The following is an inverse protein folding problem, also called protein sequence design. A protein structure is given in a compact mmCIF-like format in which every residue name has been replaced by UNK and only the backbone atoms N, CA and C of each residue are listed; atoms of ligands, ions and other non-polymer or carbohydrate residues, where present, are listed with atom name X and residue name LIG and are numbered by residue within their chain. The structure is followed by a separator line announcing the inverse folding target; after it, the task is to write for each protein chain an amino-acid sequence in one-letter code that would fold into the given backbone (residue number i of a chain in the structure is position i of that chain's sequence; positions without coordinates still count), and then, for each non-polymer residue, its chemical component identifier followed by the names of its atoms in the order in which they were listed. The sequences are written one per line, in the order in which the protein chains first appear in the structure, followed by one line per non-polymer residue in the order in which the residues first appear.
data_IF_220211986370
#
_entry.id   IF_220211986370
#
_cell.length_a   1.000
_cell.length_b   1.000
_cell.length_c   1.000
_cell.angle_alpha   90.00
_cell.angle_beta   90.00
_cell.angle_gamma   90.00
#
_symmetry.space_group_name_H-M   'P 1'
#
loop_
_entity.id
_entity.type
_entity.pdbx_description
1 polymer ?
#
# COMPACT_ATOMS: atom_id res chain seq x y z
N UNK A 1 -0.91 28.88 -40.79
CA UNK A 1 0.55 29.04 -40.81
C UNK A 1 1.11 27.82 -40.94
N UNK A 2 1.90 27.80 -42.49
CA UNK A 2 2.33 26.53 -42.99
C UNK A 2 3.98 25.86 -42.05
N UNK A 3 4.29 27.16 -41.55
CA UNK A 3 5.68 26.49 -40.63
C UNK A 3 5.51 27.09 -39.10
N UNK A 4 5.63 26.43 -38.48
CA UNK A 4 5.51 26.22 -36.87
C UNK A 4 6.90 26.27 -36.27
N UNK A 5 6.80 26.75 -34.76
CA UNK A 5 8.46 26.73 -34.02
C UNK A 5 9.16 24.93 -33.91
N UNK A 6 10.15 24.59 -33.98
CA UNK A 6 10.41 24.00 -34.17
C UNK A 6 10.61 22.50 -35.90
N UNK A 7 9.89 22.93 -36.55
CA UNK A 7 10.16 22.35 -37.63
C UNK A 7 11.66 22.43 -38.53
N UNK A 8 11.59 21.83 -39.22
CA UNK A 8 12.91 21.27 -40.23
C UNK A 8 12.46 21.19 -41.44
N UNK A 9 12.92 22.22 -42.12
CA UNK A 9 12.79 22.63 -43.17
C UNK A 9 13.91 22.07 -44.57
N UNK A 10 13.26 21.33 -45.84
CA UNK A 10 14.24 21.27 -46.66
C UNK A 10 14.20 21.92 -47.63
N UNK A 11 15.73 22.68 -47.80
CA UNK A 11 15.53 23.26 -49.58
C UNK A 11 16.18 22.28 -50.69
N UNK A 12 15.20 22.63 -51.24
CA UNK A 12 15.17 21.52 -52.49
C UNK A 12 14.61 22.39 -53.83
N UNK A 13 15.36 21.87 -54.84
CA UNK A 13 15.57 22.99 -56.39
C UNK A 13 14.12 22.04 -56.58
N UNK A 14 13.36 21.11 -56.73
CA UNK A 14 12.05 20.92 -56.95
C UNK A 14 11.58 19.93 -55.93
N UNK A 15 10.73 20.06 -55.58
CA UNK A 15 9.64 19.46 -53.93
C UNK A 15 9.62 17.64 -54.30
N UNK A 16 9.73 16.69 -55.80
CA UNK A 16 9.73 15.28 -55.30
C UNK A 16 11.94 15.44 -55.41
N UNK A 17 12.77 16.52 -55.07
CA UNK A 17 14.08 15.91 -55.64
C UNK A 17 14.72 14.53 -54.21
N UNK A 18 15.19 13.73 -54.96
CA UNK A 18 15.87 13.02 -54.35
C UNK A 18 16.82 13.37 -53.28
N UNK A 19 16.36 13.34 -51.85
CA UNK A 19 18.01 13.51 -50.77
C UNK A 19 19.18 12.68 -51.10
N UNK A 20 20.36 13.56 -51.57
CA UNK A 20 21.33 12.90 -51.80
C UNK A 20 22.31 12.76 -50.53
N UNK A 21 21.96 13.33 -49.88
CA UNK A 21 22.19 13.09 -48.29
C UNK A 21 21.47 13.11 -47.29
N UNK A 22 21.74 11.99 -45.62
CA UNK A 22 20.37 11.98 -45.01
C UNK A 22 20.69 13.48 -44.39
N UNK A 23 19.30 13.26 -43.72
CA UNK A 23 18.72 14.43 -43.17
C UNK A 23 18.80 14.36 -41.44
N UNK A 24 18.39 15.15 -40.70
CA UNK A 24 18.44 14.87 -39.06
C UNK A 24 17.16 15.95 -39.01
N UNK A 25 15.99 15.60 -38.69
CA UNK A 25 14.90 16.35 -37.72
C UNK A 25 14.73 16.49 -36.42
N UNK A 26 14.90 17.50 -35.57
CA UNK A 26 15.07 17.50 -34.16
C UNK A 26 13.50 17.09 -33.98
N UNK A 27 13.55 16.27 -33.19
CA UNK A 27 11.83 16.07 -32.16
C UNK A 27 12.02 15.79 -30.75
N UNK A 28 10.90 16.65 -30.28
CA UNK A 28 10.85 16.50 -28.46
C UNK A 28 10.20 15.60 -28.07
N UNK A 29 10.06 14.47 -27.41
CA UNK A 29 9.05 13.54 -26.92
C UNK A 29 9.17 13.56 -25.55
N UNK A 30 8.65 14.84 -25.28
CA UNK A 30 8.26 15.15 -23.78
C UNK A 30 7.00 14.20 -23.55
N UNK A 31 7.20 13.41 -21.95
CA UNK A 31 5.96 12.83 -22.09
C UNK A 31 4.81 13.21 -21.84
N UNK A 32 3.80 12.83 -21.95
CA UNK A 32 2.11 13.47 -21.99
C UNK A 32 1.93 13.80 -20.15
N UNK A 33 1.13 14.76 -19.66
CA UNK A 33 1.23 14.69 -18.65
C UNK A 33 0.09 13.56 -18.08
N UNK A 34 -1.23 13.15 -18.96
CA UNK A 34 -1.80 11.80 -18.79
C UNK A 34 -0.95 10.66 -17.52
N UNK A 35 0.63 10.39 -18.38
CA UNK A 35 1.48 9.72 -17.50
C UNK A 35 1.55 9.98 -15.69
N UNK A 36 1.10 10.96 -15.60
CA UNK A 36 0.77 10.86 -13.49
C UNK A 36 -0.42 11.03 -13.56
N UNK A 37 -1.74 11.79 -14.43
CA UNK A 37 -3.20 12.24 -13.74
C UNK A 37 -3.66 10.64 -14.13
N UNK A 38 -3.22 9.99 -15.08
CA UNK A 38 -3.96 8.54 -15.58
C UNK A 38 -3.30 7.49 -14.80
N UNK A 39 -2.38 7.50 -13.87
CA UNK A 39 -1.26 6.51 -13.54
C UNK A 39 -2.05 5.31 -13.05
N UNK A 40 -3.14 5.57 -11.81
CA UNK A 40 -3.47 5.08 -11.23
C UNK A 40 -5.04 4.32 -12.01
N UNK A 41 -4.99 4.88 -12.89
CA UNK A 41 -6.86 4.44 -13.42
C UNK A 41 -6.79 3.03 -13.61
N UNK A 42 -5.78 2.47 -14.25
CA UNK A 42 -5.97 0.89 -14.85
C UNK A 42 -5.00 -0.08 -13.59
N UNK A 43 -4.63 0.19 -12.65
CA UNK A 43 -3.45 0.20 -11.63
C UNK A 43 -4.35 -0.75 -10.44
N UNK A 44 -5.83 -0.36 -9.81
CA UNK A 44 -6.30 -0.60 -9.47
C UNK A 44 -7.45 -1.62 -9.74
N UNK A 45 -7.51 -2.74 -9.95
CA UNK A 45 -8.86 -3.58 -10.17
C UNK A 45 -9.17 -4.41 -9.42
N UNK A 46 -10.38 -4.43 -9.43
CA UNK A 46 -11.26 -5.61 -8.72
C UNK A 46 -11.05 -6.74 -8.83
N UNK A 47 -10.66 -7.76 -7.61
CA UNK A 47 -10.31 -9.08 -7.96
C UNK A 47 -11.08 -9.56 -6.14
N UNK A 48 -11.74 -11.13 -6.38
CA UNK A 48 -12.24 -11.71 -5.44
C UNK A 48 -12.81 -10.82 -4.64
N UNK A 49 -13.52 -10.48 -5.61
CA UNK A 49 -14.93 -9.83 -4.65
C UNK A 49 -14.69 -8.88 -3.84
N UNK A 50 -13.25 -8.56 -4.06
CA UNK A 50 -12.63 -7.17 -3.39
C UNK A 50 -12.64 -5.77 -3.95
N UNK A 51 -13.21 -4.60 -3.17
CA UNK A 51 -12.90 -3.00 -3.83
C UNK A 51 -11.16 -2.35 -3.86
N UNK A 52 -10.67 -2.54 -4.76
CA UNK A 52 -9.29 -1.85 -4.55
C UNK A 52 -9.40 -0.48 -3.98
N UNK A 53 -10.24 0.30 -3.58
CA UNK A 53 -10.41 1.85 -2.82
C UNK A 53 -8.94 1.43 -1.49
N UNK A 54 -8.87 0.88 -0.81
CA UNK A 54 -8.62 0.61 0.54
C UNK A 54 -6.78 0.04 -0.06
N UNK A 55 -6.26 -0.46 -1.63
CA UNK A 55 -5.24 -0.37 -1.43
C UNK A 55 -4.63 0.37 -2.07
N UNK A 56 -5.44 1.11 -2.63
CA UNK A 56 -5.08 2.97 -2.98
C UNK A 56 -4.03 3.67 -1.57
N UNK A 57 -5.50 3.67 -0.59
CA UNK A 57 -4.96 4.13 0.63
C UNK A 57 -3.82 3.60 1.56
N UNK A 58 -3.78 2.62 0.89
CA UNK A 58 -2.37 1.57 1.92
C UNK A 58 -1.23 1.89 0.85
N UNK A 59 -1.40 2.38 -0.09
CA UNK A 59 0.44 2.93 -0.65
C UNK A 59 0.72 3.99 0.32
N UNK A 60 -0.57 5.40 0.54
CA UNK A 60 0.18 6.51 1.08
C UNK A 60 0.27 5.57 2.49
N UNK A 61 -0.09 4.90 3.26
CA UNK A 61 -0.30 4.58 4.44
C UNK A 61 1.47 3.51 4.33
N UNK A 62 2.29 3.12 3.64
CA UNK A 62 3.17 2.37 3.45
C UNK A 62 4.11 3.91 3.69
N UNK A 63 4.12 4.87 3.12
CA UNK A 63 5.03 5.73 2.52
C UNK A 63 5.36 6.90 4.17
N UNK A 64 3.68 7.02 5.14
CA UNK A 64 3.45 6.99 6.31
C UNK A 64 4.36 6.28 7.07
N UNK A 65 4.38 4.71 7.34
CA UNK A 65 5.17 3.88 7.43
C UNK A 65 6.75 4.07 7.97
N UNK A 66 7.31 4.36 5.95
CA UNK A 66 8.59 4.54 5.65
C UNK A 66 9.00 5.55 6.67
N UNK A 67 7.97 7.13 6.68
CA UNK A 67 8.72 8.02 7.38
C UNK A 67 8.67 8.27 8.73
N UNK A 68 8.06 7.35 8.93
CA UNK A 68 7.95 7.34 10.76
C UNK A 68 8.61 6.29 11.56
N UNK A 69 9.52 5.22 10.62
CA UNK A 69 10.43 4.01 11.10
C UNK A 69 11.31 4.46 12.08
N UNK A 70 11.65 6.21 12.17
CA UNK A 70 12.95 6.27 13.38
C UNK A 70 12.17 6.99 14.22
N UNK A 71 10.95 7.58 14.41
CA UNK A 71 10.41 8.31 15.65
C UNK A 71 10.92 7.74 16.55
N UNK A 72 11.26 8.72 17.57
CA UNK A 72 11.35 8.60 19.01
C UNK A 72 9.38 8.91 19.84
N UNK A 73 9.14 7.69 19.96
CA UNK A 73 8.21 7.62 20.61
C UNK A 73 6.77 7.07 19.86
N UNK A 74 5.53 7.91 19.72
CA UNK A 74 4.56 7.50 18.90
C UNK A 74 4.59 7.98 17.49
N UNK A 75 4.02 6.88 16.79
CA UNK A 75 3.88 6.65 15.17
C UNK A 75 2.19 7.07 14.67
N UNK A 76 2.66 8.40 14.42
CA UNK A 76 0.67 8.19 14.21
C UNK A 76 1.01 8.38 13.02
N UNK A 77 -0.28 7.90 12.23
CA UNK A 77 -0.80 7.87 10.61
C UNK A 77 -2.48 8.55 11.17
N UNK A 78 -2.86 9.21 10.15
CA UNK A 78 -4.37 9.38 10.28
C UNK A 78 -4.63 9.42 8.72
N UNK A 79 -5.85 8.40 8.68
CA UNK A 79 -6.88 8.90 7.67
C UNK A 79 -8.01 9.97 8.32
N UNK A 80 -8.03 11.02 7.32
CA UNK A 80 -9.44 11.95 7.47
C UNK A 80 -10.00 11.91 6.17
N UNK A 81 -11.08 11.49 6.41
CA UNK A 81 -12.25 11.84 5.60
C UNK A 81 -13.40 13.00 5.62
N UNK A 82 -13.10 13.96 4.79
CA UNK A 82 -14.05 14.95 5.09
C UNK A 82 -15.63 15.20 3.77
N UNK A 83 -16.34 14.28 4.14
CA UNK A 83 -17.19 13.72 3.29
C UNK A 83 -18.67 15.06 3.26
N UNK A 84 -18.63 15.57 2.55
CA UNK A 84 -19.92 17.05 2.69
C UNK A 84 -20.82 16.12 1.80
N UNK A 85 -22.27 17.20 1.28
CA UNK A 85 -23.35 16.79 0.74
C UNK A 85 -22.63 16.95 -0.63
N UNK A 86 -21.86 18.08 -1.02
CA UNK A 86 -21.74 18.80 -1.81
C UNK A 86 -20.26 18.09 -2.64
N UNK A 87 -20.15 17.92 -3.62
CA UNK A 87 -19.35 17.08 -3.91
C UNK A 87 -17.47 17.45 -4.05
N UNK A 88 -17.69 18.56 -4.53
CA UNK A 88 -16.79 19.45 -4.68
C UNK A 88 -15.80 19.63 -3.67
N UNK A 89 -16.23 19.40 -1.97
CA UNK A 89 -15.46 19.85 -1.00
C UNK A 89 -14.95 18.75 0.00
N UNK A 90 -15.27 17.63 -0.74
CA UNK A 90 -15.01 16.37 -0.31
C UNK A 90 -13.51 15.80 -0.43
N UNK A 91 -12.51 16.15 0.69
CA UNK A 91 -11.18 15.81 0.86
C UNK A 91 -10.91 14.55 1.68
N UNK A 92 -9.80 13.42 0.83
CA UNK A 92 -9.03 12.54 1.79
C UNK A 92 -7.57 12.73 2.37
N UNK A 93 -7.90 12.79 3.58
CA UNK A 93 -6.58 13.07 3.60
C UNK A 93 -5.39 12.11 4.50
N UNK A 94 -4.11 11.80 4.37
CA UNK A 94 -3.49 10.87 4.99
C UNK A 94 -2.34 11.73 5.66
N UNK A 95 -2.28 11.77 7.00
CA UNK A 95 -1.23 13.06 7.87
C UNK A 95 -0.67 11.62 8.71
N UNK A 96 0.70 12.04 8.87
CA UNK A 96 2.27 11.21 9.83
C UNK A 96 3.02 12.13 10.42
N UNK A 97 2.87 12.22 11.93
CA UNK A 97 4.67 12.98 12.24
C UNK A 97 5.91 12.17 12.02
N UNK A 98 5.65 11.56 10.84
CA UNK A 98 7.02 11.36 10.43
C UNK A 98 7.94 12.22 10.24
N UNK A 99 9.31 11.85 9.56
CA UNK A 99 10.08 12.87 9.48
C UNK A 99 10.50 14.43 8.65
N UNK A 100 8.78 14.33 7.64
CA UNK A 100 8.69 15.22 6.64
C UNK A 100 9.56 15.31 5.22
N UNK A 101 9.46 15.99 4.42
CA UNK A 101 10.28 16.43 3.48
C UNK A 101 10.40 17.73 3.29
N UNK A 102 12.26 18.24 3.20
CA UNK A 102 12.59 19.12 2.27
C UNK A 102 11.99 19.71 1.59
N UNK A 103 12.22 20.86 0.81
CA UNK A 103 11.74 21.11 -0.73
C UNK A 103 12.51 20.08 -1.48
N UNK A 104 13.48 19.80 -1.28
CA UNK A 104 14.49 19.18 -2.27
C UNK A 104 13.67 17.01 -2.38
N UNK A 105 13.28 16.89 -1.36
CA UNK A 105 12.46 16.10 -0.98
C UNK A 105 10.79 15.57 -2.27
N UNK A 106 10.53 17.24 -1.78
CA UNK A 106 8.91 16.98 -2.10
C UNK A 106 9.29 17.71 -3.95
N UNK A 107 10.03 18.20 -3.70
CA UNK A 107 10.57 18.13 -5.62
C UNK A 107 10.77 16.73 -6.22
N UNK A 108 11.35 16.07 -5.42
CA UNK A 108 12.14 14.23 -5.35
C UNK A 108 10.57 13.67 -5.82
N UNK A 109 9.57 13.63 -5.07
CA UNK A 109 8.17 13.49 -5.01
C UNK A 109 7.39 13.68 -6.03
N UNK A 110 7.41 14.51 -6.54
CA UNK A 110 7.11 15.20 -7.95
C UNK A 110 6.89 14.55 -9.12
N UNK A 111 9.03 14.29 -9.48
CA UNK A 111 9.12 13.43 -10.29
C UNK A 111 8.55 11.47 -10.27
N UNK A 112 8.30 11.35 -11.43
CA UNK A 112 7.73 10.39 -11.45
C UNK A 112 8.43 9.05 -11.98
N UNK A 113 8.23 8.35 -11.62
CA UNK A 113 9.84 6.93 -11.32
C UNK A 113 11.05 7.43 -10.90
N UNK A 114 10.89 8.22 -9.89
CA UNK A 114 12.27 8.34 -8.94
C UNK A 114 12.24 7.45 -7.68
N UNK A 115 12.78 6.49 -7.97
CA UNK A 115 12.80 5.47 -6.56
C UNK A 115 13.97 6.22 -5.52
N UNK A 116 14.40 5.41 -4.87
CA UNK A 116 15.02 5.40 -3.68
C UNK A 116 16.42 4.74 -4.25
N UNK A 117 16.27 3.79 -5.23
CA UNK A 117 17.45 3.66 -5.60
C UNK A 117 18.08 4.46 -6.59
N UNK A 118 17.71 5.15 -7.44
CA UNK A 118 18.08 6.40 -8.13
C UNK A 118 18.42 7.52 -7.86
N UNK A 119 17.74 7.72 -6.86
CA UNK A 119 18.20 8.96 -5.30
C UNK A 119 19.07 8.46 -4.89
N UNK A 120 19.69 7.25 -4.87
CA UNK A 120 20.63 6.80 -3.95
C UNK A 120 22.07 6.96 -5.70
N UNK A 121 21.73 6.69 -6.24
CA UNK A 121 23.00 6.44 -7.21
C UNK A 121 23.75 8.04 -7.51
N UNK A 122 22.36 8.80 -7.31
CA UNK A 122 22.77 10.87 -7.66
C UNK A 122 23.72 11.10 -5.70
N UNK A 123 23.94 10.32 -5.50
CA UNK A 123 24.49 10.89 -4.03
C UNK A 123 25.68 10.07 -3.74
N UNK A 124 25.88 8.80 -4.56
CA UNK A 124 27.39 8.09 -4.45
C UNK A 124 28.72 8.86 -4.96
N UNK A 125 28.12 10.12 -4.19
CA UNK A 125 30.03 10.47 -4.12
C UNK A 125 30.41 10.65 -2.55
N UNK A 126 29.47 10.54 -1.93
CA UNK A 126 29.69 10.19 -0.26
C UNK A 126 29.14 9.42 0.54
N UNK A 127 30.18 8.78 1.00
CA UNK A 127 29.67 7.83 2.20
C UNK A 127 29.33 5.93 2.00
N UNK A 128 30.08 4.99 2.30
CA UNK A 128 29.55 3.53 2.60
C UNK A 128 28.39 4.04 3.63
N UNK A 129 27.04 3.91 3.36
CA UNK A 129 25.86 2.58 4.42
C UNK A 129 25.34 1.99 3.76
N UNK A 130 26.16 1.07 3.86
CA UNK A 130 25.65 -0.11 4.11
C UNK A 130 24.62 -0.70 4.86
N UNK A 131 23.37 -0.15 5.01
CA UNK A 131 22.64 -0.40 6.06
C UNK A 131 22.20 -1.83 5.63
N UNK A 132 23.03 -3.04 6.55
CA UNK A 132 22.62 -4.36 5.86
C UNK A 132 21.30 -5.16 6.06
N UNK A 133 20.55 -6.03 5.26
CA UNK A 133 19.66 -7.05 5.39
C UNK A 133 19.75 -7.13 6.96
N UNK A 134 19.49 -6.29 8.00
CA UNK A 134 18.87 -7.08 9.68
C UNK A 134 17.81 -7.80 9.33
N UNK A 135 18.07 -9.27 9.72
CA UNK A 135 16.99 -10.21 9.89
C UNK A 135 16.02 -9.45 10.73
N UNK A 136 14.87 -9.17 9.98
CA UNK A 136 13.73 -8.40 10.51
C UNK A 136 13.02 -9.56 11.08
N UNK A 137 12.15 -10.43 12.14
CA UNK A 137 11.14 -11.35 12.04
C UNK A 137 10.04 -10.29 11.63
N UNK A 138 9.63 -11.49 10.08
CA UNK A 138 8.67 -11.09 9.20
C UNK A 138 8.88 -9.78 8.83
N UNK A 139 9.78 -9.46 8.13
CA UNK A 139 10.40 -8.47 7.90
C UNK A 139 9.33 -7.04 7.83
N UNK A 140 9.28 -7.05 9.16
CA UNK A 140 8.63 -5.73 9.76
C UNK A 140 9.34 -4.69 9.65
N UNK A 141 10.29 -4.28 8.64
CA UNK A 141 10.65 -2.79 8.62
C UNK A 141 10.48 -1.89 8.33
N UNK A 142 9.15 -1.51 7.75
CA UNK A 142 8.62 -0.48 7.05
C UNK A 142 9.57 0.28 5.61
N UNK A 143 10.74 -0.09 5.18
CA UNK A 143 10.86 0.10 4.11
C UNK A 143 10.11 -0.61 2.69
N UNK A 144 8.87 -0.48 2.48
CA UNK A 144 7.71 -0.35 1.55
C UNK A 144 8.10 -0.08 0.67
N UNK A 145 8.69 1.26 0.43
CA UNK A 145 8.49 2.00 -0.96
C UNK A 145 9.56 1.15 -1.54
N UNK A 146 9.42 1.07 -3.11
CA UNK A 146 10.74 0.69 -4.18
C UNK A 146 10.12 0.96 -5.36
N UNK A 147 9.24 1.22 -5.69
CA UNK A 147 9.45 2.08 -7.34
C UNK A 147 9.06 3.40 -7.52
N UNK A 148 9.13 4.07 -6.73
CA UNK A 148 8.82 5.79 -6.66
C UNK A 148 7.51 6.22 -7.46
N UNK A 149 6.55 5.22 -7.77
CA UNK A 149 5.41 5.67 -8.13
C UNK A 149 4.15 5.88 -7.46
N UNK A 150 4.10 5.01 -6.51
CA UNK A 150 2.80 4.48 -5.87
C UNK A 150 2.00 5.45 -5.17
N UNK A 151 2.39 6.16 -4.36
CA UNK A 151 1.84 7.23 -4.13
C UNK A 151 1.21 8.25 -4.93
N UNK A 152 1.48 8.12 -6.17
CA UNK A 152 1.19 9.24 -7.23
C UNK A 152 0.14 8.43 -8.00
N UNK A 153 0.20 7.12 -8.20
CA UNK A 153 -1.12 6.03 -8.47
C UNK A 153 -2.26 6.59 -7.76
N UNK A 154 -1.99 6.44 -6.34
CA UNK A 154 -2.63 6.28 -5.62
C UNK A 154 -3.97 7.62 -5.39
N UNK A 155 -2.89 8.66 -5.29
CA UNK A 155 -3.96 10.12 -5.48
C UNK A 155 -4.72 10.37 -6.25
N UNK A 156 -4.55 10.03 -7.91
CA UNK A 156 -5.14 10.21 -9.00
C UNK A 156 -5.71 8.79 -9.13
N UNK A 157 -5.66 7.82 -8.43
CA UNK A 157 -6.85 6.98 -8.30
C UNK A 157 -7.83 7.65 -7.59
N UNK A 158 -7.81 8.20 -6.35
CA UNK A 158 -9.17 8.77 -5.46
C UNK A 158 -9.22 9.70 -5.80
N UNK A 159 -8.81 10.71 -6.01
CA UNK A 159 -9.16 12.13 -6.70
C UNK A 159 -8.10 12.75 -7.89
N UNK A 160 -8.66 13.70 -8.52
CA UNK A 160 -8.01 14.37 -9.00
C UNK A 160 -6.86 15.65 -9.00
N UNK A 161 -6.69 15.65 -7.53
CA UNK A 161 -5.76 17.08 -7.12
C UNK A 161 -5.43 16.13 -6.08
N UNK A 162 -4.34 16.50 -6.07
CA UNK A 162 -3.27 16.22 -4.55
C UNK A 162 -2.09 17.57 -4.21
N UNK A 163 -2.52 17.71 -3.16
CA UNK A 163 -1.93 19.12 -2.15
C UNK A 163 -1.20 18.07 -0.91
N UNK A 164 0.42 17.98 -1.12
CA UNK A 164 1.65 17.66 -0.30
C UNK A 164 1.65 18.61 0.75
N UNK A 165 1.57 18.59 2.10
CA UNK A 165 1.78 19.52 2.93
C UNK A 165 3.31 19.25 3.67
N UNK A 166 4.36 19.39 4.15
CA UNK A 166 4.90 18.92 4.74
C UNK A 166 6.44 19.18 5.72
N UNK A 167 6.44 19.71 6.89
CA UNK A 167 7.76 20.20 7.25
C UNK A 167 8.71 18.99 8.26
N UNK A 168 10.05 19.31 7.66
CA UNK A 168 10.82 18.12 8.26
C UNK A 168 11.56 18.87 9.77
N UNK A 169 11.80 17.72 10.75
CA UNK A 169 12.18 18.61 11.64
C UNK A 169 13.31 19.49 11.67
N UNK A 170 13.45 20.37 12.34
CA UNK A 170 14.81 21.64 12.56
C UNK A 170 14.08 22.66 11.22
N UNK A 171 12.98 22.49 10.12
CA UNK A 171 12.59 23.43 9.63
C UNK A 171 11.73 24.32 10.69
N UNK A 172 12.01 25.89 10.19
CA UNK A 172 11.03 26.48 10.65
C UNK A 172 9.61 26.72 9.58
N UNK A 173 9.70 26.36 8.60
CA UNK A 173 9.33 26.48 7.51
C UNK A 173 8.35 25.16 7.02
N UNK A 174 7.02 25.16 6.86
CA UNK A 174 6.59 24.17 5.63
C UNK A 174 6.39 24.38 4.28
N UNK A 175 6.56 23.32 3.60
CA UNK A 175 6.88 23.24 1.86
C UNK A 175 5.42 22.25 1.79
N UNK A 176 5.13 23.71 0.86
CA UNK A 176 3.57 22.79 0.33
C UNK A 176 3.55 22.87 -1.09
N UNK A 177 3.44 21.70 -2.19
CA UNK A 177 3.04 21.70 -3.61
C UNK A 177 1.88 21.12 -3.85
N UNK A 178 1.18 21.56 -4.89
CA UNK A 178 0.09 21.28 -5.68
C UNK A 178 0.27 20.54 -7.05
N UNK A 179 -0.27 19.32 -7.18
CA UNK A 179 -0.09 18.44 -8.15
C UNK A 179 -1.99 18.53 -8.25
N UNK A 180 -2.65 19.08 -9.58
CA UNK A 180 -3.42 18.43 -10.16
C UNK A 180 -3.63 18.74 -11.83
N UNK A 181 -4.68 17.56 -11.98
CA UNK A 181 -5.52 17.73 -13.37
C UNK A 181 -5.73 19.12 -13.71
N UNK A 182 -6.63 19.89 -13.20
CA UNK A 182 -6.90 20.85 -13.58
C UNK A 182 -5.35 21.92 -14.35
N UNK A 183 -4.54 22.06 -13.28
CA UNK A 183 -3.41 22.97 -13.69
C UNK A 183 -2.79 22.46 -14.97
N UNK A 184 -2.35 21.05 -14.74
CA UNK A 184 -2.02 20.54 -16.22
C UNK A 184 -2.72 20.90 -17.28
N UNK A 185 -4.54 20.58 -17.11
CA UNK A 185 -5.06 21.25 -18.74
C UNK A 185 -4.68 22.76 -19.00
N UNK A 186 -4.46 23.28 -17.90
CA UNK A 186 -4.67 25.06 -17.79
C UNK A 186 -3.22 25.26 -18.78
N UNK A 187 -2.36 24.87 -17.81
CA UNK A 187 -0.48 24.77 -18.71
C UNK A 187 -0.70 24.82 -20.17
N UNK A 188 -0.91 23.19 -20.52
CA UNK A 188 -1.32 23.05 -21.55
C UNK A 188 -2.28 24.00 -22.56
N UNK A 189 -3.37 24.41 -21.88
CA UNK A 189 -4.21 25.44 -23.19
C UNK A 189 -3.38 26.69 -23.50
N UNK A 190 -2.25 26.88 -22.40
CA UNK A 190 -1.73 28.32 -22.23
C UNK A 190 -0.10 28.00 -22.86
N UNK A 191 0.00 26.97 -23.21
CA UNK A 191 1.24 26.85 -23.76
C UNK A 191 2.03 26.83 -23.05
N UNK A 192 2.16 26.80 -21.77
CA UNK A 192 3.27 26.59 -20.57
C UNK A 192 4.11 25.47 -20.39
N UNK A 193 5.17 25.50 -19.46
CA UNK A 193 5.37 24.32 -19.35
C UNK A 193 5.35 23.47 -18.06
N UNK A 194 4.63 22.63 -18.86
CA UNK A 194 3.26 21.00 -18.35
C UNK A 194 3.89 20.86 -17.01
N UNK A 195 5.67 20.83 -16.70
CA UNK A 195 6.33 19.78 -15.58
C UNK A 195 6.76 20.89 -14.97
N UNK A 196 6.49 22.51 -14.61
CA UNK A 196 7.23 23.22 -14.28
C UNK A 196 5.91 23.26 -12.83
N UNK A 197 6.45 24.10 -11.41
CA UNK A 197 5.25 23.54 -9.93
C UNK A 197 6.19 24.68 -9.45
N UNK A 198 5.28 25.26 -8.32
CA UNK A 198 6.04 26.03 -7.32
C UNK A 198 5.44 25.30 -5.94
N UNK A 199 6.85 24.97 -5.13
CA UNK A 199 6.96 25.03 -3.86
C UNK A 199 6.26 25.86 -3.11
N UNK A 200 5.36 26.16 -2.69
CA UNK A 200 5.10 27.63 -1.33
C UNK A 200 5.87 27.38 0.17
N UNK A 201 6.55 28.12 0.31
CA UNK A 201 6.90 27.70 1.29
C UNK A 201 6.24 29.39 3.06
N UNK A 202 5.98 28.44 3.84
CA UNK A 202 5.25 29.23 4.52
C UNK A 202 5.47 29.04 6.04
N UNK A 203 5.06 29.32 6.88
CA UNK A 203 5.26 29.01 8.59
C UNK A 203 3.82 28.57 9.00
N UNK A 204 4.14 27.56 9.83
CA UNK A 204 2.91 26.27 10.07
C UNK A 204 1.78 27.04 10.83
N UNK A 205 0.53 26.81 10.01
CA UNK A 205 -0.85 27.79 10.40
C UNK A 205 -0.84 28.80 9.97
N UNK A 206 -0.17 29.16 9.01
CA UNK A 206 -0.14 30.53 7.96
C UNK A 206 -0.95 29.63 6.39
N UNK A 207 -2.57 30.24 6.23
CA UNK A 207 -3.02 29.47 4.85
C UNK A 207 -3.72 30.70 4.51
N UNK A 208 -3.46 31.75 4.18
CA UNK A 208 -3.88 33.35 3.13
C UNK A 208 -4.31 32.77 1.97
N UNK A 209 -3.46 31.72 1.38
CA UNK A 209 -2.97 31.00 0.04
C UNK A 209 -4.43 30.35 -0.08
N UNK A 210 -5.07 30.10 0.94
CA UNK A 210 -6.15 28.94 1.15
C UNK A 210 -7.11 30.44 0.51
N UNK A 211 -8.56 29.35 -0.23
CA UNK A 211 -9.41 30.20 -0.53
C UNK A 211 -10.85 30.06 0.37
N UNK A 212 -11.33 31.31 1.29
CA UNK A 212 -11.75 31.26 2.42
C UNK A 212 -12.90 30.49 2.70
N UNK A 213 -13.45 29.67 1.27
CA UNK A 213 -14.98 28.41 0.59
C UNK A 213 -13.91 27.20 1.36
N UNK A 214 -12.84 26.97 1.74
CA UNK A 214 -12.55 25.64 2.01
C UNK A 214 -11.82 25.61 3.42
N UNK A 215 -13.15 25.54 4.47
CA UNK A 215 -13.00 25.56 5.37
C UNK A 215 -12.29 24.59 6.40
N UNK A 216 -12.34 23.35 5.63
CA UNK A 216 -11.30 21.93 6.26
C UNK A 216 -9.91 22.22 6.44
N UNK A 217 -9.66 22.74 4.93
CA UNK A 217 -8.36 22.53 4.79
C UNK A 217 -7.32 23.74 5.43
N UNK A 218 -8.38 24.93 5.83
CA UNK A 218 -7.77 25.66 6.85
C UNK A 218 -7.66 25.35 8.20
N UNK A 219 -8.73 24.82 8.70
CA UNK A 219 -8.56 24.06 9.98
C UNK A 219 -7.13 23.44 10.51
N UNK A 220 -7.17 22.09 9.11
CA UNK A 220 -5.71 21.09 9.00
C UNK A 220 -4.80 22.23 9.03
N UNK A 221 -4.62 23.28 8.25
CA UNK A 221 -3.31 24.34 8.34
C UNK A 221 -3.11 25.10 9.64
N UNK A 222 -4.06 25.22 10.51
CA UNK A 222 -4.18 25.88 11.76
C UNK A 222 -3.43 24.47 12.95
N UNK A 223 -3.67 23.61 12.41
CA UNK A 223 -3.50 22.15 13.40
C UNK A 223 -2.06 21.87 13.57
N UNK A 224 -1.48 22.48 12.58
CA UNK A 224 0.28 22.43 12.01
C UNK A 224 1.20 23.60 13.19
N UNK A 225 0.33 24.22 14.31
CA UNK A 225 0.59 24.99 15.21
C UNK A 225 1.18 24.28 16.22
N UNK A 226 2.50 24.19 16.50
CA UNK A 226 3.35 23.29 17.69
C UNK A 226 4.07 22.15 16.79
N UNK A 227 3.63 21.23 15.86
CA UNK A 227 4.24 19.98 15.16
C UNK A 227 5.51 20.68 14.81
N UNK A 228 6.30 19.33 15.78
CA UNK A 228 7.86 19.39 15.39
C UNK A 228 8.10 19.38 13.73
N UNK A 229 7.42 18.09 13.39
CA UNK A 229 7.49 17.54 11.95
C UNK A 229 6.08 16.76 11.43
N UNK A 230 6.14 16.89 10.38
CA UNK A 230 4.89 15.78 9.80
C UNK A 230 4.90 15.99 8.58
N UNK A 231 4.09 14.82 7.67
CA UNK A 231 3.71 15.01 6.60
C UNK A 231 2.15 14.78 6.24
N UNK A 232 1.46 15.33 5.79
CA UNK A 232 0.08 15.55 4.90
C UNK A 232 -0.19 15.57 3.80
N UNK A 233 -1.18 13.99 3.24
CA UNK A 233 -1.45 13.96 2.05
C UNK A 233 -2.58 14.38 1.98
N UNK A 234 -3.28 15.67 1.44
CA UNK A 234 -4.34 16.13 0.74
C UNK A 234 -4.99 16.10 -0.17
N UNK A 235 -5.71 15.09 -0.98
CA UNK A 235 -6.47 14.71 -1.82
C UNK A 235 -8.09 14.89 -1.81
N UNK A 236 -8.44 16.00 -3.16
CA UNK A 236 -9.86 16.61 -3.59
C UNK A 236 -9.78 15.91 -4.87
N UNK A 237 -11.30 16.66 -4.98
CA UNK A 237 -11.93 16.08 -6.59
C UNK A 237 -12.08 14.40 -6.23
N UNK A 238 -12.36 14.09 -5.34
CA UNK A 238 -12.69 12.85 -4.89
C UNK A 238 -13.69 12.25 -6.12
N UNK A 239 -13.61 10.96 -6.41
CA UNK A 239 -14.61 10.28 -7.54
C UNK A 239 -15.59 9.50 -6.77
N UNK A 240 -16.81 9.64 -7.62
CA UNK A 240 -18.04 9.97 -6.69
C UNK A 240 -18.40 8.55 -6.44
N UNK A 241 -17.92 7.60 -7.02
CA UNK A 241 -17.93 5.78 -6.69
C UNK A 241 -17.15 5.31 -5.73
N UNK A 242 -15.96 6.53 -5.29
CA UNK A 242 -15.09 5.97 -3.97
C UNK A 242 -15.54 6.75 -2.59
N UNK A 243 -16.27 8.09 -2.92
CA UNK A 243 -17.02 8.31 -1.89
C UNK A 243 -18.38 7.62 -1.59
N UNK A 244 -19.23 7.06 -2.62
CA UNK A 244 -20.27 6.10 -2.20
C UNK A 244 -20.08 4.75 -1.70
N UNK A 245 -18.50 3.95 -2.21
CA UNK A 245 -18.25 2.97 -1.12
C UNK A 245 -17.84 3.45 0.49
N UNK A 246 -17.13 4.31 0.23
CA UNK A 246 -16.60 5.08 1.82
C UNK A 246 -18.08 5.62 2.36
N UNK A 247 -18.93 5.58 2.20
CA UNK A 247 -19.86 6.09 2.75
C UNK A 247 -21.15 4.92 3.29
N UNK A 248 -20.73 3.68 2.10
CA UNK A 248 -21.74 2.96 2.26
C UNK A 248 -21.33 1.41 3.82
N UNK A 249 -20.02 1.65 3.52
CA UNK A 249 -19.64 0.48 4.04
C UNK A 249 -17.68 0.50 4.85
N UNK A 250 -18.00 1.74 6.33
CA UNK A 250 -16.64 2.13 6.96
C UNK A 250 -16.19 0.92 7.92
N UNK A 251 -17.08 -0.03 8.07
CA UNK A 251 -16.60 -1.16 8.91
C UNK A 251 -15.55 -2.31 7.92
N UNK A 252 -16.18 -2.16 7.02
CA UNK A 252 -15.43 -3.25 5.95
C UNK A 252 -14.57 -3.34 5.57
N UNK A 253 -14.36 -1.82 4.79
CA UNK A 253 -12.67 -1.13 4.24
C UNK A 253 -12.05 -1.13 5.15
N UNK A 254 -11.91 -0.73 6.38
CA UNK A 254 -11.52 -0.41 7.70
C UNK A 254 -11.22 -1.55 7.89
N UNK A 255 -11.78 -2.74 7.98
CA UNK A 255 -11.18 -4.24 8.05
C UNK A 255 -9.95 -4.52 7.06
N UNK A 256 -10.44 -4.46 6.10
CA UNK A 256 -9.55 -4.55 4.93
C UNK A 256 -7.97 -3.75 5.20
N UNK A 257 -7.88 -2.47 5.79
CA UNK A 257 -6.63 -2.18 6.29
C UNK A 257 -6.31 -2.46 7.14
N UNK A 258 -6.83 -3.27 8.39
CA UNK A 258 -6.35 -3.97 9.67
C UNK A 258 -5.47 -5.09 9.19
N UNK A 259 -6.48 -5.99 8.22
CA UNK A 259 -5.89 -7.22 7.66
C UNK A 259 -4.49 -6.87 7.09
N UNK A 260 -4.56 -5.69 6.04
CA UNK A 260 -3.40 -5.68 5.48
C UNK A 260 -2.17 -5.24 6.27
N UNK A 261 -2.46 -4.54 7.43
CA UNK A 261 -1.14 -4.18 8.05
C UNK A 261 -1.26 -4.78 9.41
N UNK A 262 -2.08 -6.05 9.60
CA UNK A 262 -2.03 -6.73 10.83
C UNK A 262 -0.71 -7.28 11.38
N UNK A 263 -0.01 -7.75 11.10
CA UNK A 263 1.61 -7.57 11.89
C UNK A 263 2.43 -6.12 12.13
N UNK A 264 2.17 -5.30 11.41
CA UNK A 264 2.62 -3.35 11.71
C UNK A 264 1.62 -3.29 13.33
N UNK A 265 0.42 -3.51 13.12
CA UNK A 265 -0.51 -2.99 14.28
C UNK A 265 -0.59 -3.85 15.74
N UNK A 266 -0.03 -5.39 15.17
CA UNK A 266 -0.08 -5.83 16.49
C UNK A 266 1.26 -6.65 16.98
N UNK A 267 2.12 -6.56 15.70
CA UNK A 267 3.76 -7.19 16.01
C UNK A 267 3.46 -8.50 15.41
N UNK A 268 4.87 -8.78 15.17
CA UNK A 268 5.24 -10.01 14.71
C UNK A 268 4.39 -11.63 15.34
N UNK A 269 4.23 -11.23 16.34
CA UNK A 269 2.84 -12.51 16.54
C UNK A 269 1.62 -12.04 16.39
N UNK A 270 1.29 -11.69 16.29
CA UNK A 270 -0.43 -10.66 15.33
C UNK A 270 -1.16 -10.75 16.51
N UNK A 271 -2.40 -10.87 16.30
CA UNK A 271 -3.45 -10.77 17.09
C UNK A 271 -3.46 -11.65 18.44
N UNK A 272 -2.97 -11.84 19.31
CA UNK A 272 -3.65 -13.29 20.60
C UNK A 272 -4.08 -12.13 21.31
N UNK A 273 -5.42 -13.79 21.91
CA UNK A 273 -6.58 -13.36 22.31
C UNK A 273 -5.99 -12.86 24.15
N UNK A 274 -5.20 -13.46 24.41
CA UNK A 274 -4.63 -13.35 25.98
C UNK A 274 -3.88 -12.60 26.08
N UNK A 275 -3.36 -11.65 24.60
CA UNK A 275 -2.67 -9.85 25.19
C UNK A 275 -3.68 -9.00 24.74
N UNK A 276 -5.35 -9.12 24.85
CA UNK A 276 -5.87 -8.56 24.08
C UNK A 276 -6.08 -7.16 25.64
N UNK A 277 -6.01 -7.66 26.45
CA UNK A 277 -5.84 -6.52 27.59
C UNK A 277 -4.62 -5.68 28.12
N UNK A 278 -4.46 -4.50 27.19
CA UNK A 278 -3.43 -3.63 27.25
C UNK A 278 -2.60 -3.42 28.49
N UNK A 279 -3.23 -4.51 29.35
CA UNK A 279 -1.95 -4.19 30.65
C UNK A 279 -0.80 -5.27 30.73
N UNK A 280 -1.13 -6.30 29.42
CA UNK A 280 -0.58 -7.97 29.69
C UNK A 280 0.46 -8.20 28.46
N UNK A 281 0.14 -6.74 27.25
CA UNK A 281 1.02 -7.08 25.92
C UNK A 281 2.46 -6.47 26.36
N UNK A 282 3.20 -7.50 25.98
CA UNK A 282 4.71 -7.53 26.00
C UNK A 282 5.10 -6.13 24.83
N UNK A 283 5.99 -5.80 25.40
CA UNK A 283 6.95 -4.40 24.66
C UNK A 283 6.95 -4.82 23.45
N UNK A 284 6.47 -4.74 22.16
CA UNK A 284 6.62 -4.82 21.13
C UNK A 284 7.04 -3.09 20.43
N UNK A 285 8.37 -3.42 19.06
CA UNK A 285 8.94 -1.79 18.85
C UNK A 285 7.70 -1.26 17.82
N UNK A 286 6.18 -1.95 17.79
CA UNK A 286 5.36 -1.96 17.09
C UNK A 286 4.26 -0.79 17.91
N UNK A 287 4.25 -1.08 19.33
CA UNK A 287 3.01 -0.45 20.17
C UNK A 287 2.94 0.87 19.84
N UNK A 288 4.07 1.53 19.65
CA UNK A 288 3.90 3.38 19.60
C UNK A 288 3.36 3.24 18.18
N UNK A 289 2.64 2.13 17.07
CA UNK A 289 2.08 2.62 15.36
C UNK A 289 0.85 2.52 15.92
N UNK A 290 -0.17 3.67 16.05
CA UNK A 290 -1.02 4.17 15.66
C UNK A 290 -1.95 4.50 14.42
N UNK A 291 -2.34 3.62 13.65
CA UNK A 291 -3.18 3.84 12.36
C UNK A 291 -4.78 4.18 12.95
N UNK A 292 -5.17 5.97 12.46
CA UNK A 292 -6.48 5.89 13.24
C UNK A 292 -7.60 6.66 12.13
N UNK A 293 -8.58 6.29 11.61
CA UNK A 293 -9.48 6.71 10.87
C UNK A 293 -10.68 7.34 11.38
N UNK A 294 -10.50 8.66 10.85
CA UNK A 294 -11.25 9.75 11.46
C UNK A 294 -12.83 10.17 9.84
N UNK A 295 -13.86 9.93 9.89
CA UNK A 295 -14.47 10.25 8.70
C UNK A 295 -15.83 11.36 9.62
N UNK A 296 -15.64 12.58 9.13
CA UNK A 296 -16.60 13.48 9.05
C UNK A 296 -17.48 13.66 8.33
N UNK A 297 -19.03 13.55 8.27
CA UNK A 297 -20.00 13.59 7.82
C UNK A 297 -21.29 14.85 8.41
N UNK A 298 -21.51 16.16 7.52
CA UNK A 298 -21.92 16.89 7.66
C UNK A 298 -23.50 16.75 8.84
N UNK A 299 -23.84 17.04 10.07
CA UNK A 299 -24.96 17.04 11.04
C UNK A 299 -24.87 15.49 11.19
N UNK A 300 -23.50 14.69 11.37
CA UNK A 300 -23.72 13.97 12.14
C UNK A 300 -22.39 13.60 12.90
N UNK A 301 -22.24 12.76 14.14
CA UNK A 301 -21.21 12.37 15.00
C UNK A 301 -20.49 11.89 14.31
N UNK A 302 -18.69 12.32 14.59
CA UNK A 302 -17.76 11.75 13.51
C UNK A 302 -17.58 10.35 13.79
N UNK A 303 -17.01 9.51 12.83
CA UNK A 303 -16.76 8.14 13.20
C UNK A 303 -15.44 7.85 13.47
N UNK A 304 -14.99 7.81 14.59
CA UNK A 304 -13.42 7.44 14.29
C UNK A 304 -12.73 5.61 15.11
N UNK A 305 -12.28 5.63 14.38
CA UNK A 305 -11.51 4.35 14.80
C UNK A 305 -10.41 4.17 14.71
N UNK A 306 -9.28 3.30 15.62
CA UNK A 306 -8.02 2.79 15.67
C UNK A 306 -8.16 1.29 15.02
N UNK A 307 -7.41 1.12 13.79
CA UNK A 307 -7.02 0.08 13.11
C UNK A 307 -7.00 -1.49 13.91
N UNK A 308 -5.97 -0.69 14.92
CA UNK A 308 -5.69 -2.24 16.45
C UNK A 308 -6.95 -2.50 17.01
N UNK A 309 -8.52 -1.69 17.10
CA UNK A 309 -9.16 -2.10 17.72
C UNK A 309 -10.66 -2.92 16.77
N UNK A 310 -10.02 -2.51 15.63
CA UNK A 310 -10.40 -4.23 14.55
C UNK A 310 -10.17 -5.53 15.28
N UNK A 311 -11.36 -6.40 15.59
CA UNK A 311 -10.73 -7.62 16.19
C UNK A 311 -11.62 -8.69 15.56
N UNK A 312 -11.28 -8.31 14.30
CA UNK A 312 -12.44 -9.92 13.40
C UNK A 312 -12.02 -9.42 12.09
N UNK A 313 -10.83 -8.99 11.73
CA UNK A 313 -9.45 -8.94 10.80
C UNK A 313 -9.56 -10.64 10.51
N UNK A 314 -8.86 -11.34 9.20
CA UNK A 314 -9.24 -12.79 9.20
C UNK A 314 -7.81 -13.02 9.56
N UNK A 315 -6.95 -12.22 9.56
CA UNK A 315 -5.64 -12.89 10.56
C UNK A 315 -5.88 -12.92 12.02
N UNK A 316 -6.52 -12.11 12.75
CA UNK A 316 -7.05 -11.86 13.75
C UNK A 316 -7.88 -12.98 14.14
N UNK A 317 -8.93 -13.36 13.23
CA UNK A 317 -9.59 -14.67 13.37
C UNK A 317 -8.57 -15.95 13.16
N UNK A 318 -7.42 -15.98 12.25
CA UNK A 318 -7.17 -16.94 12.18
C UNK A 318 -6.18 -17.37 13.34
N UNK A 319 -5.42 -16.70 14.01
CA UNK A 319 -4.60 -16.70 14.88
C UNK A 319 -5.64 -17.38 16.02
N UNK A 320 -6.80 -16.40 16.46
CA UNK A 320 -7.61 -16.71 17.62
C UNK A 320 -8.16 -17.96 17.94
N UNK A 321 -8.13 -18.96 16.41
CA UNK A 321 -8.72 -19.82 16.29
C UNK A 321 -7.83 -20.92 16.25
N UNK A 322 -6.37 -20.69 15.87
CA UNK A 322 -5.94 -21.47 15.86
C UNK A 322 -5.67 -22.18 16.97
N UNK A 323 -5.42 -23.83 17.00
CA UNK A 323 -4.98 -24.27 18.40
C UNK A 323 -3.63 -24.53 18.80
N UNK A 324 -2.43 -24.81 17.30
CA UNK A 324 -1.37 -25.21 17.32
C UNK A 324 -0.85 -24.66 15.98
N UNK A 325 0.72 -24.02 15.84
CA UNK A 325 1.15 -23.88 14.86
C UNK A 325 2.62 -24.64 14.40
N UNK A 326 2.77 -23.84 13.05
CA UNK A 326 3.67 -25.29 12.63
C UNK A 326 4.81 -23.63 11.80
N UNK A 327 5.73 -23.46 12.37
CA UNK A 327 6.52 -22.38 11.69
C UNK A 327 7.50 -23.41 10.91
N UNK A 328 7.93 -22.52 9.78
CA UNK A 328 8.98 -23.03 8.84
C UNK A 328 9.83 -22.07 7.88
N UNK A 329 10.89 -22.20 7.32
CA UNK A 329 11.44 -21.58 6.48
C UNK A 329 11.66 -21.75 5.03
N UNK A 330 11.71 -21.19 4.40
CA UNK A 330 12.24 -21.61 2.50
C UNK A 330 13.34 -20.65 2.16
N UNK A 331 14.47 -21.21 2.12
CA UNK A 331 15.90 -20.49 1.33
C UNK A 331 15.83 -21.15 0.15
N UNK A 332 15.60 -19.88 -0.51
CA UNK A 332 15.83 -19.82 -2.19
C UNK A 332 16.98 -19.70 -2.75
N UNK A 333 17.55 -20.21 -3.35
CA UNK A 333 19.21 -20.03 -3.91
C UNK A 333 18.84 -18.79 -4.69
N UNK A 334 19.86 -18.12 -4.68
CA UNK A 334 20.10 -17.02 -5.40
C UNK A 334 19.16 -15.78 -5.05
N UNK A 335 18.30 -15.89 -4.64
CA UNK A 335 16.78 -15.24 -4.09
C UNK A 335 17.14 -14.82 -2.56
N UNK A 336 16.44 -15.73 -1.51
CA UNK A 336 16.32 -15.20 -0.41
C UNK A 336 15.35 -16.08 0.54
N UNK A 337 15.54 -15.06 1.82
CA UNK A 337 14.18 -16.20 2.77
C UNK A 337 13.42 -15.81 2.86
N UNK A 338 12.29 -16.88 2.70
CA UNK A 338 10.54 -16.64 3.35
C UNK A 338 10.51 -17.36 4.65
N UNK A 339 9.89 -16.26 5.33
CA UNK A 339 9.19 -17.39 6.58
C UNK A 339 7.50 -17.54 6.32
N UNK A 340 7.31 -18.78 7.16
CA UNK A 340 6.06 -19.72 6.86
C UNK A 340 5.52 -19.74 8.27
N UNK A 341 4.41 -19.71 8.39
CA UNK A 341 3.54 -20.34 9.36
C UNK A 341 2.26 -20.74 9.02
N UNK A 342 2.12 -22.32 9.35
CA UNK A 342 0.93 -23.26 9.34
C UNK A 342 0.52 -23.16 10.83
N UNK A 343 -1.47 -22.95 10.63
CA UNK A 343 -2.13 -22.84 11.68
C UNK A 343 -2.86 -24.15 11.80
N UNK A 344 -3.51 -24.88 12.60
CA UNK A 344 -4.19 -25.99 12.99
C UNK A 344 -5.46 -25.49 13.17
N UNK A 345 -6.67 -25.32 12.52
CA UNK A 345 -8.08 -25.07 13.27
C UNK A 345 -9.08 -26.49 13.78
N UNK A 346 -9.32 -26.80 14.87
CA UNK A 346 -9.75 -28.34 15.13
C UNK A 346 -11.25 -28.23 14.87
N UNK A 347 -11.61 -29.23 14.56
CA UNK A 347 -13.04 -29.32 14.93
C UNK A 347 -13.60 -29.90 16.46
N UNK A 348 -14.43 -28.92 16.54
CA UNK A 348 -14.59 -28.90 17.89
C UNK A 348 -16.52 -29.27 18.47
N UNK A 349 -15.76 -30.76 19.32
CA UNK A 349 -17.92 -31.18 19.28
C UNK A 349 -18.47 -31.28 17.59
N UNK A 350 -19.09 -30.79 17.34
CA UNK A 350 -20.11 -30.72 16.29
C UNK A 350 -19.83 -29.43 15.35
N UNK A 351 -18.73 -28.78 15.55
CA UNK A 351 -18.61 -27.71 14.05
C UNK A 351 -16.81 -27.87 14.02
N UNK A 352 -16.73 -27.17 12.60
CA UNK A 352 -15.21 -26.35 12.54
C UNK A 352 -15.17 -25.14 13.29
N UNK A 353 -14.34 -25.18 13.19
CA UNK A 353 -13.60 -23.77 13.84
C UNK A 353 -12.89 -22.80 12.90
N UNK A 354 -12.08 -23.11 11.94
CA UNK A 354 -11.95 -22.36 10.80
C UNK A 354 -12.80 -21.36 10.46
N UNK A 355 -12.22 -20.06 10.48
CA UNK A 355 -12.60 -18.86 10.19
C UNK A 355 -13.54 -18.85 8.61
N UNK A 356 -14.36 -18.39 9.05
CA UNK A 356 -15.15 -18.02 7.68
C UNK A 356 -15.17 -15.92 7.55
N UNK A 357 -14.40 -16.07 6.32
CA UNK A 357 -14.13 -14.54 5.78
C UNK A 357 -15.95 -14.02 5.29
N UNK A 358 -16.26 -13.40 6.08
CA UNK A 358 -18.07 -12.53 6.07
C UNK A 358 -18.13 -11.53 4.40
N UNK A 359 -16.56 -11.04 4.62
CA UNK A 359 -16.34 -10.47 3.74
C UNK A 359 -16.04 -10.76 2.20
N UNK A 360 -16.44 -12.06 1.82
CA UNK A 360 -16.14 -12.48 0.43
C UNK A 360 -17.09 -12.35 -0.28
N UNK A 361 -17.81 -11.74 -1.48
CA UNK A 361 -19.22 -11.78 -1.83
C UNK A 361 -19.51 -13.54 -1.78
N UNK A 362 -20.42 -14.56 -2.01
CA UNK A 362 -20.57 -15.19 -1.64
C UNK A 362 -20.37 -15.62 -3.22
N UNK A 363 -19.67 -16.61 -3.61
CA UNK A 363 -18.92 -17.28 -4.33
C UNK A 363 -20.68 -17.12 -5.34
N UNK A 364 -21.12 -16.94 -6.45
CA UNK A 364 -22.39 -17.68 -6.59
C UNK A 364 -22.07 -18.98 -6.88
N UNK A 365 -22.50 -19.71 -6.01
CA UNK A 365 -22.32 -21.15 -6.23
C UNK A 365 -23.49 -21.37 -7.65
N UNK A 366 -22.89 -22.16 -8.40
CA UNK A 366 -23.16 -22.60 -9.61
C UNK A 366 -23.93 -23.98 -8.61
N UNK A 367 -25.25 -23.80 -8.69
CA UNK A 367 -25.96 -24.81 -8.01
C UNK A 367 -25.73 -26.45 -8.29
N UNK A 368 -24.78 -27.02 -9.32
CA UNK A 368 -24.45 -28.25 -9.83
C UNK A 368 -23.28 -28.55 -9.65
N UNK A 369 -22.78 -27.82 -8.80
CA UNK A 369 -21.47 -28.42 -7.93
C UNK A 369 -21.63 -29.01 -6.21
N UNK A 370 -22.45 -29.93 -5.91
CA UNK A 370 -22.27 -30.76 -4.70
C UNK A 370 -21.25 -30.45 -3.83
N UNK A 371 -19.21 -30.64 -4.74
CA UNK A 371 -18.24 -30.55 -4.02
C UNK A 371 -17.88 -29.82 -2.78
N UNK A 372 -18.33 -28.39 -2.28
CA UNK A 372 -18.27 -27.94 -1.44
C UNK A 372 -19.14 -28.13 0.01
N UNK A 373 -19.96 -28.78 -0.37
CA UNK A 373 -20.77 -29.81 1.41
C UNK A 373 -19.83 -30.89 1.50
N UNK A 374 -18.60 -31.68 0.67
CA UNK A 374 -17.47 -32.63 1.61
C UNK A 374 -16.59 -31.83 1.65
N UNK A 375 -16.01 -30.97 2.18
CA UNK A 375 -15.01 -29.69 2.58
C UNK A 375 -15.36 -28.82 3.85
N UNK A 376 -15.84 -29.47 4.78
CA UNK A 376 -15.85 -28.91 5.48
C UNK A 376 -14.91 -27.84 6.31
N UNK A 377 -14.54 -26.82 6.72
CA UNK A 377 -13.94 -25.87 7.22
C UNK A 377 -12.93 -24.42 6.01
N UNK A 378 -11.95 -25.26 5.78
CA UNK A 378 -11.27 -24.18 4.73
C UNK A 378 -11.70 -24.16 2.86
N UNK A 379 -12.33 -25.65 3.31
CA UNK A 379 -13.31 -25.55 1.51
C UNK A 379 -12.15 -25.66 0.32
N UNK A 380 -12.73 -24.87 -0.91
CA UNK A 380 -11.47 -24.32 -1.85
C UNK A 380 -10.58 -23.36 -1.54
N UNK A 381 -10.56 -22.21 -0.40
CA UNK A 381 -9.75 -21.26 -0.47
C UNK A 381 -8.04 -22.04 -0.56
N UNK A 382 -7.72 -21.09 -0.67
CA UNK A 382 -5.81 -21.42 -0.76
C UNK A 382 -5.54 -20.93 1.10
N UNK A 383 -4.46 -21.76 1.04
CA UNK A 383 -3.69 -22.14 2.58
C UNK A 383 -3.40 -20.71 3.03
N UNK A 384 -2.13 -20.00 2.39
CA UNK A 384 -1.44 -19.25 2.46
C UNK A 384 -1.75 -17.61 1.98
N UNK A 385 -2.03 -17.31 2.61
CA UNK A 385 -2.05 -15.50 2.38
C UNK A 385 -0.34 -14.68 2.43
N UNK A 386 0.04 -13.98 1.39
CA UNK A 386 1.70 -13.46 1.03
C UNK A 386 1.65 -12.15 1.67
N UNK A 387 3.14 -12.14 2.51
CA UNK A 387 2.93 -10.82 3.00
C UNK A 387 4.62 -10.06 2.60
N UNK A 388 4.63 -8.90 2.32
CA UNK A 388 6.09 -8.27 1.62
C UNK A 388 5.92 -7.39 2.36
N UNK A 389 7.55 -7.25 3.10
CA UNK A 389 7.66 -6.11 4.05
C UNK A 389 6.89 -6.03 5.21
N UNK A 390 6.44 -7.18 5.47
CA UNK A 390 5.22 -7.08 6.71
C UNK A 390 3.71 -6.56 6.70
N UNK A 391 3.57 -6.40 5.23
CA UNK A 391 2.45 -6.14 5.02
C UNK A 391 1.93 -6.88 3.79
N UNK A 392 0.01 -7.22 3.89
CA UNK A 392 0.01 -8.14 2.78
C UNK A 392 -0.17 -7.56 1.35
N UNK A 393 0.20 -8.60 0.28
CA UNK A 393 0.14 -8.52 -1.03
C UNK A 393 -1.28 -9.10 -1.34
N UNK A 394 -2.62 -8.26 -1.33
CA UNK A 394 -3.79 -9.00 -1.32
C UNK A 394 -4.45 -10.51 -2.45
N UNK A 395 -3.61 -10.06 -3.67
CA UNK A 395 -3.91 -11.40 -4.70
C UNK A 395 -2.78 -11.89 -4.84
N UNK A 396 -2.13 -12.16 -3.99
CA UNK A 396 -1.15 -13.78 -4.27
C UNK A 396 -1.51 -14.22 -2.96
N UNK A 397 -2.00 -15.52 -3.53
CA UNK A 397 -2.32 -16.50 -2.50
C UNK A 397 -1.50 -17.97 -2.91
N UNK A 398 -1.21 -18.78 -1.88
CA UNK A 398 -0.53 -20.06 -2.60
C UNK A 398 -1.40 -20.96 -1.72
N UNK A 399 -2.12 -21.92 -2.95
CA UNK A 399 -3.21 -23.05 -3.14
C UNK A 399 -2.42 -23.87 -1.37
N UNK A 400 -1.31 -24.70 -1.84
CA UNK A 400 -0.49 -25.55 -0.90
C UNK A 400 0.69 -25.62 -1.46
N UNK A 401 1.65 -26.38 -0.66
CA UNK A 401 3.14 -27.18 -1.03
C UNK A 401 2.84 -28.98 -1.10
N UNK A 402 3.17 -29.07 -1.74
CA UNK A 402 3.22 -30.78 -1.58
C UNK A 402 3.19 -31.31 -0.29
N UNK A 403 3.94 -31.14 0.31
CA UNK A 403 3.90 -31.71 2.03
C UNK A 403 2.84 -31.25 2.82
N UNK A 404 1.65 -30.48 2.49
CA UNK A 404 1.13 -30.40 3.26
C UNK A 404 -0.42 -30.23 2.55
N UNK A 405 0.07 -31.17 1.37
CA UNK A 405 -1.41 -31.44 0.29
C UNK A 405 -1.82 -32.90 0.75
N UNK A 406 -2.78 -32.93 0.80
CA UNK A 406 -3.21 -34.45 1.14
C UNK A 406 -2.67 -35.76 0.02
N UNK A 407 -1.88 -36.17 1.16
CA UNK A 407 -0.85 -37.53 0.01
C UNK A 407 -1.80 -38.32 -0.96
N UNK A 408 -1.20 -38.82 -2.36
CA UNK A 408 -2.02 -39.36 -2.58
C UNK A 408 -1.58 -41.06 -2.09
N UNK A 409 -0.48 -41.31 -1.03
CA UNK A 409 -0.64 -42.77 -0.36
C UNK A 409 -1.49 -42.90 0.84
N UNK A 410 -2.06 -43.48 1.63
CA UNK A 410 -2.84 -43.84 2.78
C UNK A 410 -1.57 -43.25 3.45
N UNK A 411 -1.95 -42.37 4.63
CA UNK A 411 -0.88 -41.97 5.54
C UNK A 411 -1.87 -41.63 7.33
N UNK A 412 -1.25 -41.75 8.08
CA UNK A 412 -1.89 -41.81 9.50
C UNK A 412 -2.08 -40.48 10.20
N UNK A 413 -2.51 -39.35 8.91
CA UNK A 413 -2.90 -38.20 9.52
C UNK A 413 -4.37 -37.81 8.60
N UNK A 414 -5.93 -38.65 9.43
CA UNK A 414 -7.15 -38.00 8.76
C UNK A 414 -6.99 -36.62 7.59
N UNK A 415 -7.56 -37.30 6.39
CA UNK A 415 -7.96 -36.27 5.27
C UNK A 415 -8.24 -34.98 5.89
N UNK A 416 -9.18 -34.65 6.45
CA UNK A 416 -10.54 -33.84 7.06
C UNK A 416 -9.19 -32.81 7.70
N UNK A 417 -8.36 -33.26 8.55
CA UNK A 417 -6.90 -32.64 8.81
C UNK A 417 -6.16 -31.59 8.00
N UNK A 418 -6.10 -31.67 6.42
CA UNK A 418 -5.31 -31.23 5.38
C UNK A 418 -6.23 -29.54 4.93
N UNK A 419 -7.56 -29.98 5.42
CA UNK A 419 -8.41 -28.82 5.15
C UNK A 419 -8.47 -28.16 6.47
N UNK A 420 -7.93 -28.05 7.59
CA UNK A 420 -8.77 -27.49 8.71
C UNK A 420 -7.20 -26.51 8.81
N UNK A 421 -6.33 -26.45 7.52
CA UNK A 421 -4.82 -25.61 8.18
C UNK A 421 -5.06 -24.23 6.94
N UNK A 422 -4.85 -23.11 7.98
CA UNK A 422 -4.56 -21.86 7.00
C UNK A 422 -3.20 -21.57 7.45
N UNK A 423 -2.71 -20.46 6.52
CA UNK A 423 -1.38 -20.09 6.62
C UNK A 423 -1.11 -18.49 6.15
N UNK A 424 0.12 -17.77 6.15
CA UNK A 424 0.89 -17.23 5.90
C UNK A 424 2.10 -17.14 5.69
N UNK A 425 2.94 -16.49 4.54
CA UNK A 425 4.06 -16.56 4.26
C UNK A 425 4.60 -15.17 4.17
N UNK A 426 6.25 -14.63 4.76
CA UNK A 426 6.55 -13.81 4.81
C UNK A 426 7.90 -13.82 4.33
N UNK A 427 7.61 -12.48 2.77
CA UNK A 427 8.93 -12.18 1.88
C UNK A 427 9.17 -11.08 2.28
N UNK A 428 10.49 -10.63 2.04
CA UNK A 428 11.27 -9.32 1.72
C UNK A 428 11.26 -8.89 0.50
N UNK A 429 12.01 -7.69 0.31
CA UNK A 429 12.53 -7.17 -1.16
C UNK A 429 12.63 -7.43 -1.87
N UNK A 430 13.63 -9.06 -1.61
CA UNK A 430 14.63 -9.81 -2.58
C UNK A 430 13.25 -10.79 -3.03
N UNK A 431 12.05 -10.99 -3.21
CA UNK A 431 10.70 -10.98 -3.98
C UNK A 431 10.13 -9.93 -4.63
N UNK A 432 10.34 -9.77 -6.16
CA UNK A 432 9.58 -8.71 -6.61
C UNK A 432 7.85 -9.06 -6.37
N UNK A 433 7.51 -7.85 -6.09
CA UNK A 433 5.82 -7.56 -6.08
C UNK A 433 5.90 -6.49 -7.85
N UNK A 434 4.50 -6.21 -7.83
CA UNK A 434 4.03 -5.81 -9.30
C UNK A 434 4.20 -4.44 -8.42
N UNK A 435 4.25 -3.22 -9.72
CA UNK A 435 3.85 -1.77 -9.17
C UNK A 435 3.14 -1.22 -8.34
N UNK A 436 1.81 -1.81 -8.35
CA UNK A 436 0.52 -1.97 -7.75
C UNK A 436 0.63 -2.57 -6.69
N UNK A 437 1.71 -3.02 -5.82
CA UNK A 437 1.99 -3.99 -5.02
C UNK A 437 0.52 -5.07 -4.50
N UNK A 438 -0.15 -5.44 -5.66
CA UNK A 438 -1.63 -6.26 -5.56
C UNK A 438 -1.11 -7.56 -5.87
N UNK A 439 0.24 -8.10 -6.25
CA UNK A 439 0.61 -9.33 -6.81
C UNK A 439 1.97 -9.70 -6.55
N UNK A 440 2.71 -10.83 -6.03
CA UNK A 440 3.68 -10.89 -6.57
C UNK A 440 3.86 -11.41 -8.19
N UNK A 441 5.78 -11.21 -8.57
CA UNK A 441 5.56 -11.80 -9.63
C UNK A 441 6.08 -13.09 -9.94
N UNK A 442 6.66 -14.09 -9.23
CA UNK A 442 6.73 -15.35 -9.38
C UNK A 442 7.33 -15.97 -8.07
N UNK A 443 6.75 -15.77 -6.90
CA UNK A 443 6.76 -16.54 -5.11
C UNK A 443 6.40 -17.74 -5.23
N UNK A 444 5.68 -17.51 -5.87
CA UNK A 444 4.88 -19.24 -5.89
C UNK A 444 5.46 -20.55 -7.17
N UNK A 445 6.20 -19.78 -8.09
CA UNK A 445 6.57 -20.45 -8.77
C UNK A 445 8.57 -20.62 -8.28
N UNK A 446 8.98 -19.77 -7.63
CA UNK A 446 10.37 -20.00 -6.70
C UNK A 446 10.51 -20.66 -5.45
N UNK A 447 9.04 -20.60 -4.62
CA UNK A 447 8.86 -21.93 -4.03
C UNK A 447 8.71 -23.08 -4.12
N UNK A 448 8.07 -23.36 -5.28
CA UNK A 448 7.60 -25.12 -5.50
C UNK A 448 8.77 -25.18 -5.98
N UNK A 449 9.89 -24.41 -6.53
CA UNK A 449 11.15 -25.15 -7.66
C UNK A 449 12.19 -26.17 -6.51
N UNK A 450 11.96 -27.57 -6.89
CA UNK A 450 12.45 -28.26 -5.66
C UNK A 450 13.80 -28.32 -5.94
N UNK A 451 14.80 -27.97 -7.09
CA UNK A 451 16.03 -27.32 -7.27
C UNK A 451 16.22 -26.57 -6.23
N UNK A 452 15.82 -25.59 -6.51
CA UNK A 452 16.46 -24.06 -5.68
C UNK A 452 16.13 -23.65 -4.42
N UNK A 453 14.80 -24.50 -4.02
CA UNK A 453 14.13 -24.47 -2.72
C UNK A 453 13.94 -25.18 -1.54
N UNK A 454 14.95 -24.69 -0.76
CA UNK A 454 14.70 -25.82 0.51
C UNK A 454 13.70 -25.26 1.82
N UNK A 455 12.86 -26.33 2.09
CA UNK A 455 12.09 -26.38 3.27
C UNK A 455 12.96 -26.55 4.68
N UNK A 456 13.12 -25.82 5.79
CA UNK A 456 13.30 -25.86 6.90
C UNK A 456 12.39 -25.84 7.97
N UNK A 457 12.20 -26.62 9.29
CA UNK A 457 11.10 -26.39 10.08
C UNK A 457 11.78 -25.76 11.56
N UNK A 458 11.33 -24.47 11.61
CA UNK A 458 11.69 -23.83 12.80
C UNK A 458 10.95 -24.13 14.34
N UNK A 459 11.94 -25.29 14.85
CA UNK A 459 11.40 -25.08 16.54
C UNK A 459 11.93 -24.55 17.55
N UNK A 460 11.42 -23.70 18.40
CA UNK A 460 12.58 -23.29 19.76
C UNK A 460 13.40 -22.14 19.21
N UNK A 461 13.04 -21.27 17.81
CA UNK A 461 14.03 -20.34 16.87
C UNK A 461 15.03 -20.94 16.80
N UNK A 462 15.29 -22.50 16.17
CA UNK A 462 16.56 -23.12 15.55
C UNK A 462 15.60 -23.22 13.92
N UNK A 463 16.10 -23.10 13.48
CA UNK A 463 16.07 -23.74 11.61
C UNK A 463 16.27 -25.39 11.76
#
# INVERSE_FOLDING_TARGET
ELVEDGDTLLLLVHLKQDLLAPTQERVDYQPHYDTIIRSGMYEYYASEGQNPLPFAIAELIDNSLSATVKNVGPRNIEIRLYLEETGDKNMVCILDNGKGMTTRELNNWAIFRLSKFNRKRQRLEQGNNSDGDRDIPKSLNSDISFFGVGGKQAVFFIGDSARMISKPKGSRDVHEMTVSKEEFERREKNKEDIYGGIIQNRQPGEGSHVSPGNENLQKLIEEEKGQENFTHVVITSIKSQHIKFIKADFNRWSRQLAHIYHYYIHGEQGNQSHLSNSMYRTPSPYENLNISITMYKKGQLHQQLNLRDINDDLQSNFIRSAKDTFDFRVLVEGTGLVEGVLRYHPFLFDKESYPVDDGSVPEEVDDESDYNKDRPARGSKAIFECYWNGRLIPYTLVQEFDWCAVPKKLVDIPVECYNRVSGTLFANRKFEVSTNKLTFIDLEMKLKDRSNAVFERVVGGKA
#
